data_IF_640601989892
#
_entry.id   IF_640601989892
#
_cell.length_a   1.000
_cell.length_b   1.000
_cell.length_c   1.000
_cell.angle_alpha   90.00
_cell.angle_beta   90.00
_cell.angle_gamma   90.00
#
_symmetry.space_group_name_H-M   'P 1'
#
loop_
_entity.id
_entity.type
_entity.pdbx_description
1 polymer ?
#
# COMPACT_ATOMS: atom_id res chain seq x y z
N UNK A 1 -8.44 19.92 18.05
CA UNK A 1 -8.02 18.95 17.07
C UNK A 1 -7.05 20.06 16.30
N UNK A 2 -5.73 19.29 16.18
CA UNK A 2 -4.68 19.89 14.52
C UNK A 2 -5.15 19.22 13.75
N UNK A 3 -4.65 19.66 12.17
CA UNK A 3 -5.28 19.19 11.07
C UNK A 3 -4.04 17.84 11.14
N UNK A 4 -2.26 17.40 11.61
CA UNK A 4 -1.89 16.93 12.04
C UNK A 4 -2.15 15.97 12.86
N UNK A 5 -3.06 16.17 13.93
CA UNK A 5 -4.06 15.21 15.14
C UNK A 5 -4.94 14.46 14.23
N UNK A 6 -6.03 14.96 13.49
CA UNK A 6 -6.72 14.30 12.55
C UNK A 6 -6.26 13.36 11.46
N UNK A 7 -5.29 13.53 10.91
CA UNK A 7 -4.69 13.14 9.47
C UNK A 7 -3.88 11.53 10.44
N UNK A 8 -3.06 11.84 11.55
CA UNK A 8 -2.75 10.56 12.02
C UNK A 8 -3.64 9.80 12.89
N UNK A 9 -4.74 10.39 13.47
CA UNK A 9 -6.12 9.79 13.93
C UNK A 9 -6.58 8.60 12.32
N UNK A 10 -7.10 9.76 11.62
CA UNK A 10 -7.43 8.55 10.22
C UNK A 10 -6.30 8.02 9.55
N UNK A 11 -5.25 8.34 9.73
CA UNK A 11 -4.39 7.09 9.06
C UNK A 11 -4.37 6.07 9.85
N UNK A 12 -4.25 6.35 11.31
CA UNK A 12 -4.31 5.15 12.04
C UNK A 12 -5.99 4.00 12.23
N UNK A 13 -6.84 4.77 12.48
CA UNK A 13 -8.34 4.10 12.24
C UNK A 13 -7.79 3.55 10.70
N UNK A 14 -8.30 4.11 9.64
CA UNK A 14 -7.82 3.67 8.66
C UNK A 14 -7.08 1.83 8.16
N UNK A 15 -5.83 2.39 9.05
CA UNK A 15 -4.96 0.94 8.93
C UNK A 15 -5.56 0.02 9.83
N UNK A 16 -6.57 0.14 11.10
CA UNK A 16 -6.91 -1.32 11.71
C UNK A 16 -8.43 -1.56 10.87
N UNK A 17 -9.02 -0.29 9.96
CA UNK A 17 -10.06 -0.98 9.50
C UNK A 17 -9.28 -2.10 8.18
N UNK A 18 -8.69 -1.85 7.57
CA UNK A 18 -8.31 -2.19 6.30
C UNK A 18 -7.65 -3.93 7.19
N UNK A 19 -7.06 -3.84 7.88
CA UNK A 19 -6.91 -5.25 9.09
C UNK A 19 -8.24 -5.86 9.22
N UNK A 20 -9.21 -5.23 10.00
CA UNK A 20 -10.58 -5.59 10.44
C UNK A 20 -10.88 -6.41 9.33
N UNK A 21 -10.75 -5.60 8.06
CA UNK A 21 -12.04 -6.24 6.70
C UNK A 21 -10.75 -7.74 6.68
N UNK A 22 -9.53 -7.58 6.59
CA UNK A 22 -9.28 -9.05 5.96
C UNK A 22 -9.25 -9.99 7.47
N UNK A 23 -9.82 -9.65 8.80
CA UNK A 23 -9.80 -10.73 9.61
C UNK A 23 -11.06 -11.03 9.12
N UNK A 24 -12.48 -10.18 9.14
CA UNK A 24 -13.56 -10.58 8.81
C UNK A 24 -13.72 -11.30 7.89
N UNK A 25 -13.21 -10.34 6.71
CA UNK A 25 -13.38 -12.18 5.44
C UNK A 25 -12.63 -12.77 5.30
N UNK A 26 -11.83 -13.67 6.62
CA UNK A 26 -11.12 -14.60 6.66
C UNK A 26 -12.48 -15.12 7.64
N UNK A 27 -12.86 -14.92 8.80
CA UNK A 27 -13.91 -15.39 9.51
C UNK A 27 -15.14 -15.99 8.59
N UNK A 28 -15.63 -14.86 7.82
CA UNK A 28 -17.08 -15.15 7.03
C UNK A 28 -16.34 -16.64 5.81
N UNK A 29 -15.42 -16.44 5.88
CA UNK A 29 -14.98 -17.65 4.48
C UNK A 29 -14.98 -18.85 5.46
N UNK A 30 -14.42 -18.87 6.61
CA UNK A 30 -14.04 -20.12 7.02
C UNK A 30 -15.18 -20.90 8.07
N UNK A 31 -16.05 -19.42 9.02
CA UNK A 31 -17.03 -19.83 9.65
C UNK A 31 -18.24 -20.04 9.70
N UNK A 32 -18.52 -18.57 8.46
CA UNK A 32 -19.69 -18.28 7.89
C UNK A 32 -19.72 -18.46 6.66
N UNK A 33 -19.26 -19.04 5.61
CA UNK A 33 -19.33 -19.37 4.13
C UNK A 33 -20.18 -21.12 3.90
N UNK A 34 -21.27 -20.80 3.43
CA UNK A 34 -22.30 -21.39 3.03
C UNK A 34 -22.80 -21.81 1.39
N UNK A 35 -22.14 -22.45 0.75
CA UNK A 35 -22.82 -22.78 -0.57
C UNK A 35 -23.92 -22.70 -0.80
N UNK A 36 -24.59 -23.34 -0.29
CA UNK A 36 -26.41 -23.26 -0.50
C UNK A 36 -27.00 -21.69 -0.33
N UNK A 37 -25.94 -20.97 0.50
CA UNK A 37 -26.33 -19.49 0.30
C UNK A 37 -26.09 -18.55 -0.29
N UNK A 38 -24.57 -18.85 -0.93
CA UNK A 38 -24.50 -18.27 -2.07
C UNK A 38 -24.17 -18.90 -3.02
N UNK A 39 -25.33 -18.69 -4.09
CA UNK A 39 -25.51 -18.96 -5.27
C UNK A 39 -25.85 -17.88 -6.43
N UNK A 40 -24.96 -18.25 -7.16
CA UNK A 40 -24.42 -16.95 -8.38
C UNK A 40 -24.64 -15.70 -7.94
N UNK A 41 -24.53 -15.24 -6.68
CA UNK A 41 -24.07 -13.89 -5.98
C UNK A 41 -22.36 -13.65 -6.28
N UNK A 42 -22.22 -12.36 -6.12
CA UNK A 42 -20.70 -11.74 -6.00
C UNK A 42 -19.57 -12.89 -5.80
N UNK A 43 -19.72 -12.97 -4.65
CA UNK A 43 -19.15 -14.11 -3.92
C UNK A 43 -18.44 -15.61 -4.52
N UNK A 44 -19.79 -15.87 -4.60
CA UNK A 44 -19.56 -17.23 -5.73
C UNK A 44 -19.00 -16.69 -7.09
N UNK A 45 -19.58 -15.95 -7.81
CA UNK A 45 -18.88 -15.74 -8.54
C UNK A 45 -17.09 -15.83 -9.04
N UNK A 46 -16.93 -14.57 -7.60
CA UNK A 46 -15.30 -14.70 -7.22
C UNK A 46 -14.27 -16.08 -7.33
N UNK A 47 -15.38 -16.59 -6.70
CA UNK A 47 -14.99 -17.91 -6.11
C UNK A 47 -14.86 -18.82 -7.14
N UNK A 48 -15.90 -19.09 -7.81
CA UNK A 48 -15.47 -19.57 -9.37
C UNK A 48 -14.84 -19.29 -10.44
N UNK A 49 -14.04 -17.89 -10.00
CA UNK A 49 -13.16 -17.37 -11.03
C UNK A 49 -11.63 -17.43 -10.26
N UNK A 50 -11.55 -18.30 -10.09
CA UNK A 50 -10.10 -18.84 -8.98
C UNK A 50 -9.24 -18.38 -9.87
N UNK A 51 -8.97 -18.90 -11.41
CA UNK A 51 -7.81 -18.39 -12.02
C UNK A 51 -7.57 -17.14 -12.30
N UNK A 52 -8.37 -16.28 -12.20
CA UNK A 52 -8.86 -14.47 -12.25
C UNK A 52 -7.62 -14.03 -11.11
N UNK A 53 -8.44 -14.63 -9.46
CA UNK A 53 -7.95 -14.37 -8.50
C UNK A 53 -6.53 -14.59 -8.37
N UNK A 54 -5.74 -16.03 -8.85
CA UNK A 54 -4.29 -16.75 -9.01
C UNK A 54 -3.85 -15.53 -9.65
N UNK A 55 -3.95 -15.38 -11.07
CA UNK A 55 -3.03 -14.58 -12.02
C UNK A 55 -3.17 -13.14 -11.30
N UNK A 56 -4.28 -12.35 -10.57
CA UNK A 56 -4.01 -11.31 -10.34
C UNK A 56 -2.89 -11.11 -8.85
N UNK A 57 -3.14 -12.00 -7.80
CA UNK A 57 -2.43 -12.57 -6.73
C UNK A 57 -0.95 -12.15 -7.40
N UNK A 58 -0.61 -13.53 -8.28
CA UNK A 58 0.77 -13.58 -8.83
C UNK A 58 1.82 -12.13 -9.46
N UNK A 59 0.92 -11.71 -10.10
CA UNK A 59 0.99 -9.94 -10.28
C UNK A 59 1.54 -9.36 -9.46
N UNK A 60 0.75 -9.09 -8.15
CA UNK A 60 1.02 -8.14 -7.34
C UNK A 60 2.62 -8.62 -6.50
N UNK A 61 2.27 -10.37 -6.25
CA UNK A 61 3.71 -10.77 -5.88
C UNK A 61 4.79 -10.51 -6.54
N UNK A 62 5.12 -10.65 -8.20
CA UNK A 62 5.89 -10.18 -9.03
C UNK A 62 6.11 -8.68 -8.67
N UNK A 63 4.73 -7.79 -9.09
CA UNK A 63 5.34 -6.65 -8.83
C UNK A 63 5.73 -5.70 -7.45
N UNK A 64 5.63 -6.30 -6.37
CA UNK A 64 6.01 -6.23 -5.02
C UNK A 64 7.48 -6.93 -5.06
N UNK A 65 7.94 -7.48 -5.09
CA UNK A 65 9.11 -8.58 -5.61
C UNK A 65 10.42 -7.71 -6.56
N UNK A 66 9.80 -7.12 -7.33
CA UNK A 66 10.35 -5.98 -8.29
C UNK A 66 11.04 -5.12 -7.67
N UNK A 67 9.48 -4.51 -6.86
CA UNK A 67 9.76 -3.15 -6.38
C UNK A 67 10.42 -3.03 -4.75
N UNK A 68 10.81 -4.23 -4.34
CA UNK A 68 11.69 -4.49 -2.80
C UNK A 68 12.72 -4.64 -3.22
N UNK A 69 12.94 -5.78 -3.38
CA UNK A 69 14.28 -7.16 -3.26
C UNK A 69 14.98 -6.50 -5.21
N UNK A 70 14.35 -6.48 -6.20
CA UNK A 70 14.82 -5.92 -7.07
C UNK A 70 15.57 -4.21 -7.38
N UNK A 71 15.16 -3.64 -6.60
CA UNK A 71 15.87 -2.17 -6.22
C UNK A 71 17.21 -2.64 -5.82
N UNK A 72 17.60 -3.12 -5.25
CA UNK A 72 18.96 -3.84 -4.42
C UNK A 72 19.96 -4.56 -4.74
N UNK A 73 18.85 -5.22 -6.07
CA UNK A 73 19.82 -6.09 -7.13
C UNK A 73 20.32 -5.26 -8.15
N UNK A 74 19.44 -4.18 -8.37
CA UNK A 74 19.76 -2.78 -9.42
C UNK A 74 20.92 -2.36 -8.66
N UNK A 75 21.05 -1.90 -8.09
CA UNK A 75 21.96 -1.40 -7.31
C UNK A 75 22.95 -2.00 -7.14
N UNK A 76 23.49 -3.07 -6.63
CA UNK A 76 24.26 -3.74 -6.72
C UNK A 76 24.75 -4.02 -8.03
N UNK A 77 23.96 -4.68 -9.31
CA UNK A 77 24.28 -4.51 -10.43
C UNK A 77 25.36 -3.33 -11.41
N UNK A 78 24.42 -1.61 -10.78
CA UNK A 78 25.34 -0.61 -11.07
C UNK A 78 26.42 -0.62 -10.69
N UNK A 79 26.21 -1.08 -9.56
CA UNK A 79 27.71 -0.59 -8.53
C UNK A 79 29.14 -1.45 -9.36
N UNK A 80 28.95 -2.45 -9.51
CA UNK A 80 29.53 -3.92 -9.86
C UNK A 80 29.84 -3.08 -11.26
N UNK A 81 29.47 -2.59 -12.56
CA UNK A 81 29.54 -2.18 -13.42
C UNK A 81 30.44 -0.73 -13.63
N UNK A 82 30.34 -0.06 -12.46
CA UNK A 82 31.14 1.23 -12.30
C UNK A 82 29.90 2.11 -12.55
N UNK A 83 28.88 1.84 -12.16
CA UNK A 83 27.55 3.22 -13.21
C UNK A 83 27.28 3.38 -12.25
N UNK A 84 27.56 4.20 -10.67
CA UNK A 84 26.66 4.29 -9.46
C UNK A 84 25.75 5.98 -10.20
N UNK A 85 25.99 6.32 -10.92
CA UNK A 85 24.94 7.32 -11.49
C UNK A 85 23.45 7.11 -11.67
N UNK A 86 23.29 5.60 -12.06
CA UNK A 86 21.72 4.74 -12.12
C UNK A 86 21.72 4.02 -11.20
N UNK A 87 22.26 4.16 -9.82
CA UNK A 87 21.61 3.64 -8.64
C UNK A 87 20.57 4.48 -8.50
N UNK A 88 19.20 4.06 -7.52
CA UNK A 88 18.50 4.65 -6.73
C UNK A 88 19.01 4.62 -5.32
N UNK A 89 19.66 6.35 -5.41
CA UNK A 89 20.25 6.65 -3.80
C UNK A 89 19.90 8.02 -3.90
N UNK A 90 20.17 8.90 -2.48
CA UNK A 90 20.15 10.02 -2.59
C UNK A 90 21.27 11.03 -3.67
N UNK A 91 22.50 10.38 -4.06
CA UNK A 91 23.46 10.66 -5.03
C UNK A 91 23.21 10.91 -6.25
N UNK A 92 22.12 10.06 -6.37
CA UNK A 92 21.88 9.58 -7.89
C UNK A 92 19.98 9.56 -8.08
N UNK A 93 19.89 8.61 -8.79
CA UNK A 93 18.36 8.41 -9.00
C UNK A 93 17.51 8.44 -7.73
N UNK A 94 17.43 9.43 -7.37
CA UNK A 94 16.13 9.91 -6.21
C UNK A 94 14.63 9.03 -6.26
N UNK A 95 14.31 8.26 -5.23
CA UNK A 95 12.82 7.95 -5.06
C UNK A 95 12.02 9.35 -3.39
N UNK A 96 11.73 10.21 -4.39
CA UNK A 96 11.33 11.06 -3.18
C UNK A 96 9.99 10.36 -2.54
N UNK A 97 9.75 10.67 -1.37
CA UNK A 97 8.46 10.67 -1.21
C UNK A 97 7.51 11.63 -1.30
N UNK A 98 7.01 11.84 -2.52
CA UNK A 98 6.09 13.05 -3.09
C UNK A 98 4.68 13.47 -2.44
N UNK A 99 4.22 11.94 -2.16
CA UNK A 99 2.71 12.12 -1.10
C UNK A 99 3.12 12.65 0.02
N UNK A 100 3.81 12.20 0.54
CA UNK A 100 4.42 12.86 2.04
C UNK A 100 4.58 14.19 2.10
N UNK A 101 5.99 14.49 0.79
CA UNK A 101 5.68 15.91 0.77
C UNK A 101 4.55 16.88 1.05
N UNK A 102 4.00 16.70 -0.29
CA UNK A 102 2.86 16.86 -0.86
C UNK A 102 1.55 17.62 0.11
N UNK A 103 1.51 16.36 1.40
CA UNK A 103 0.58 15.91 2.25
C UNK A 103 1.00 16.71 3.48
N UNK A 104 2.31 17.34 3.87
CA UNK A 104 3.10 18.28 4.49
C UNK A 104 3.06 19.45 4.18
N UNK A 105 3.36 19.95 3.35
CA UNK A 105 2.80 21.43 2.47
C UNK A 105 1.73 21.69 2.48
N UNK A 106 0.86 20.64 2.37
CA UNK A 106 -1.37 21.22 2.49
C UNK A 106 -1.20 21.54 3.60
N UNK A 107 -0.52 20.63 4.82
CA UNK A 107 -0.79 20.83 6.79
C UNK A 107 -0.10 22.21 6.69
N UNK A 108 1.11 22.73 5.88
CA UNK A 108 1.35 23.68 6.66
C UNK A 108 0.51 24.98 5.99
N UNK A 109 0.12 24.47 4.62
CA UNK A 109 -0.77 25.78 3.91
C UNK A 109 -2.06 25.94 4.64
N UNK A 110 -2.82 24.74 4.67
CA UNK A 110 -4.16 24.80 5.28
C UNK A 110 -4.27 24.83 7.07
N UNK A 111 -3.67 25.01 7.57
CA UNK A 111 -3.13 24.89 9.30
C UNK A 111 -4.45 26.21 9.34
N UNK A 112 -5.39 25.94 10.79
CA UNK A 112 -6.02 26.94 11.03
C UNK A 112 -5.81 27.75 11.86
N UNK A 113 -4.90 27.72 12.51
CA UNK A 113 -4.06 28.03 13.51
C UNK A 113 -3.05 28.78 13.85
N UNK A 114 -2.49 30.03 14.05
CA UNK A 114 -0.77 29.94 14.04
C UNK A 114 -0.73 29.25 15.33
N UNK A 115 -0.80 28.35 15.69
CA UNK A 115 -0.44 27.38 16.82
C UNK A 115 0.33 26.12 16.47
N UNK A 116 -0.62 25.95 15.36
CA UNK A 116 -0.29 24.64 14.58
C UNK A 116 0.46 24.44 13.57
N UNK A 117 0.94 26.05 13.12
CA UNK A 117 2.54 26.47 12.11
C UNK A 117 3.80 26.27 12.78
N UNK A 118 3.58 25.80 14.30
CA UNK A 118 4.47 25.58 14.69
C UNK A 118 5.47 24.97 14.98
#
# INVERSE_FOLDING_TARGET
MTVLGTFTHHMWIGALFIVGAGAHAGIAMVRDYDPAKNIDNVLDRILKARDAVISHLNWVCMWLGFHSFGLYIHNDTMRALGRPQDMFSDSAIQLQPIFAQWVQSCLLYTSPSPRDNR
#
